data_IF_307202485470
#
_entry.id   IF_307202485470
#
_cell.length_a   1.000
_cell.length_b   1.000
_cell.length_c   1.000
_cell.angle_alpha   90.00
_cell.angle_beta   90.00
_cell.angle_gamma   90.00
#
_symmetry.space_group_name_H-M   'P 1'
#
loop_
_entity.id
_entity.type
_entity.pdbx_description
1 polymer ?
#
# COMPACT_ATOMS: atom_id res chain seq x y z
N UNK A 1 29.84 -24.44 -49.20
CA UNK A 1 30.39 -23.73 -48.26
C UNK A 1 29.70 -23.75 -47.01
N UNK A 2 30.30 -24.24 -45.81
CA UNK A 2 30.79 -24.15 -44.48
C UNK A 2 30.73 -22.88 -44.22
N UNK A 3 29.78 -23.23 -43.00
CA UNK A 3 30.11 -22.79 -41.47
C UNK A 3 29.47 -20.92 -41.48
N UNK A 4 28.80 -20.51 -40.36
CA UNK A 4 29.13 -20.56 -39.03
C UNK A 4 27.22 -21.15 -38.31
N UNK A 5 27.60 -21.78 -36.91
CA UNK A 5 26.37 -21.60 -35.97
C UNK A 5 27.21 -20.87 -34.83
N UNK A 6 25.76 -19.63 -34.94
CA UNK A 6 25.91 -18.87 -33.61
C UNK A 6 25.53 -19.04 -32.42
N UNK A 7 25.96 -20.35 -31.90
CA UNK A 7 25.45 -20.69 -30.25
C UNK A 7 25.36 -19.52 -29.55
N UNK A 8 24.63 -18.87 -29.41
CA UNK A 8 24.27 -18.56 -28.29
C UNK A 8 24.57 -18.51 -27.02
N UNK A 9 25.48 -18.01 -25.89
CA UNK A 9 25.65 -18.59 -24.58
C UNK A 9 24.65 -18.59 -23.57
N UNK A 10 24.78 -19.62 -23.06
CA UNK A 10 23.64 -19.98 -21.85
C UNK A 10 23.93 -18.51 -21.00
N UNK A 11 23.07 -17.70 -20.78
CA UNK A 11 23.29 -16.61 -20.09
C UNK A 11 22.73 -17.29 -18.30
N UNK A 12 23.89 -17.43 -17.81
CA UNK A 12 23.90 -18.25 -16.58
C UNK A 12 23.19 -17.47 -15.44
N UNK A 13 22.08 -17.43 -15.33
CA UNK A 13 20.93 -17.08 -14.05
C UNK A 13 21.72 -16.62 -13.09
N UNK A 14 22.09 -15.82 -12.17
CA UNK A 14 23.10 -15.72 -11.47
C UNK A 14 21.59 -15.79 -10.28
N UNK A 15 21.68 -17.09 -9.52
CA UNK A 15 21.24 -17.07 -8.31
C UNK A 15 21.26 -16.50 -6.91
N UNK A 16 20.89 -14.74 -7.38
CA UNK A 16 20.73 -13.83 -6.34
C UNK A 16 20.39 -14.67 -5.09
N UNK A 17 20.98 -14.75 -4.10
CA UNK A 17 20.82 -15.73 -2.41
C UNK A 17 19.37 -14.87 -2.02
N UNK A 18 18.86 -15.34 -1.47
CA UNK A 18 16.88 -14.96 -1.08
C UNK A 18 17.84 -14.42 0.42
N UNK A 19 17.92 -13.07 0.46
CA UNK A 19 18.22 -12.36 1.99
C UNK A 19 16.70 -13.19 2.82
N UNK A 20 17.42 -13.84 3.87
CA UNK A 20 16.25 -14.10 4.50
C UNK A 20 15.64 -13.10 5.30
N UNK A 21 13.82 -13.04 4.33
CA UNK A 21 12.94 -11.88 4.61
C UNK A 21 13.29 -12.49 6.28
N UNK A 22 13.05 -11.24 7.29
CA UNK A 22 13.06 -11.46 8.26
C UNK A 22 11.49 -12.05 8.74
N UNK A 23 11.40 -12.68 9.84
CA UNK A 23 10.32 -13.10 9.86
C UNK A 23 9.50 -12.54 10.90
N UNK A 24 8.72 -11.16 10.30
CA UNK A 24 7.47 -10.28 10.16
C UNK A 24 6.60 -10.92 10.69
N UNK A 25 6.15 -11.02 11.35
CA UNK A 25 4.89 -11.64 12.42
C UNK A 25 3.60 -11.04 11.43
N UNK A 26 2.71 -12.19 11.03
CA UNK A 26 1.72 -11.74 10.39
C UNK A 26 0.50 -11.63 11.50
N UNK A 27 0.79 -10.76 12.23
CA UNK A 27 -0.44 -10.29 13.36
C UNK A 27 -1.24 -9.53 12.41
N UNK A 28 -2.32 -10.11 12.05
CA UNK A 28 -3.40 -9.86 10.76
C UNK A 28 -4.02 -9.37 11.92
N UNK A 29 -3.82 -7.60 12.16
CA UNK A 29 -4.81 -6.65 13.08
C UNK A 29 -6.44 -7.38 12.61
N UNK A 30 -7.20 -7.57 14.12
CA UNK A 30 -8.48 -7.96 13.78
C UNK A 30 -9.30 -6.68 13.77
N UNK A 31 -9.75 -6.22 13.04
CA UNK A 31 -10.71 -4.88 12.79
C UNK A 31 -12.27 -5.32 13.80
N UNK A 32 -12.16 -4.06 14.69
CA UNK A 32 -13.27 -4.48 15.56
C UNK A 32 -13.94 -3.46 15.02
N UNK A 33 -15.21 -3.33 15.50
CA UNK A 33 -16.93 -2.62 14.98
C UNK A 33 -16.34 -0.74 15.40
N UNK A 34 -15.81 -0.43 16.88
CA UNK A 34 -15.11 1.07 16.88
C UNK A 34 -14.55 1.38 16.32
N UNK A 35 -13.01 0.61 15.35
CA UNK A 35 -12.19 0.90 14.21
C UNK A 35 -13.00 1.11 12.82
N UNK A 36 -13.71 0.29 12.57
CA UNK A 36 -14.93 0.01 11.36
C UNK A 36 -15.92 1.72 11.61
N UNK A 37 -16.44 2.10 12.60
CA UNK A 37 -17.20 3.12 12.37
C UNK A 37 -16.01 4.70 12.87
N UNK A 38 -15.13 4.43 13.51
CA UNK A 38 -14.33 5.71 13.38
C UNK A 38 -13.84 6.19 11.62
N UNK A 39 -13.51 4.68 11.26
CA UNK A 39 -13.07 4.97 9.67
C UNK A 39 -14.03 5.28 8.49
N UNK A 40 -15.17 4.90 8.93
CA UNK A 40 -16.64 5.21 8.46
C UNK A 40 -16.34 6.69 7.92
N UNK A 41 -16.83 6.86 9.70
CA UNK A 41 -17.07 8.36 9.96
C UNK A 41 -15.89 9.49 9.55
N UNK A 42 -14.64 8.93 9.47
CA UNK A 42 -13.75 10.26 8.54
C UNK A 42 -13.72 10.30 7.25
N UNK A 43 -14.08 8.72 6.59
CA UNK A 43 -14.25 8.83 5.22
C UNK A 43 -15.53 9.81 4.90
N UNK A 44 -16.59 9.71 5.68
CA UNK A 44 -17.59 10.16 5.48
C UNK A 44 -17.61 11.89 5.26
N UNK A 45 -17.09 12.01 6.46
CA UNK A 45 -16.44 13.58 6.61
C UNK A 45 -16.06 14.65 5.49
N UNK A 46 -15.03 13.42 4.90
CA UNK A 46 -14.30 13.66 3.55
C UNK A 46 -14.88 13.84 1.98
N UNK A 47 -15.98 14.74 1.70
CA UNK A 47 -16.80 14.64 0.49
C UNK A 47 -16.08 14.18 -0.82
N UNK A 48 -14.98 14.86 -0.63
CA UNK A 48 -13.94 14.79 -2.02
C UNK A 48 -13.56 13.24 -2.18
N UNK A 49 -13.49 12.63 -1.29
CA UNK A 49 -13.53 10.93 -1.30
C UNK A 49 -14.44 10.18 -2.26
N UNK A 50 -15.47 10.53 -1.86
CA UNK A 50 -16.97 10.10 -2.53
C UNK A 50 -17.84 10.78 -3.21
N UNK A 51 -18.08 11.97 -3.17
CA UNK A 51 -18.90 12.66 -3.64
C UNK A 51 -18.23 13.48 -5.28
N UNK A 52 -18.76 12.28 -6.35
CA UNK A 52 -18.29 12.76 -7.74
C UNK A 52 -18.57 14.69 -8.21
N UNK A 53 -19.10 15.34 -7.67
CA UNK A 53 -19.44 16.65 -7.86
C UNK A 53 -18.38 17.44 -6.95
N UNK A 54 -18.09 17.23 -6.01
CA UNK A 54 -17.07 17.66 -5.29
C UNK A 54 -15.97 18.34 -6.29
N UNK A 55 -15.60 19.41 -5.93
CA UNK A 55 -13.95 20.50 -6.90
C UNK A 55 -13.34 19.44 -6.84
N UNK A 56 -12.68 18.61 -5.60
CA UNK A 56 -11.89 18.29 -4.96
C UNK A 56 -11.47 16.96 -5.37
N UNK A 57 -12.81 16.28 -6.53
CA UNK A 57 -12.84 14.86 -6.19
C UNK A 57 -11.59 14.00 -7.56
N UNK A 58 -11.13 14.63 -8.03
CA UNK A 58 -10.31 14.39 -9.15
C UNK A 58 -8.47 14.86 -8.19
N UNK A 59 -8.69 15.13 -7.73
CA UNK A 59 -7.40 15.55 -7.14
C UNK A 59 -6.73 14.45 -6.56
N UNK A 60 -5.91 13.73 -6.99
CA UNK A 60 -5.11 12.59 -6.41
C UNK A 60 -4.18 13.02 -4.92
N UNK A 61 -3.54 13.97 -5.01
CA UNK A 61 -2.92 14.71 -4.31
C UNK A 61 -3.34 14.82 -2.51
N UNK A 62 -4.45 15.72 -3.24
CA UNK A 62 -5.63 15.96 -1.79
C UNK A 62 -6.03 14.40 -1.03
N UNK A 63 -6.27 13.53 -1.98
CA UNK A 63 -7.19 12.66 -1.40
C UNK A 63 -6.04 11.76 -0.81
N UNK A 64 -5.08 11.88 -1.16
CA UNK A 64 -3.84 11.14 -0.40
C UNK A 64 -3.04 11.47 0.58
N UNK A 65 -3.19 12.68 0.90
CA UNK A 65 -3.51 13.95 1.53
C UNK A 65 -4.37 13.63 3.56
N UNK A 66 -5.61 13.31 2.80
CA UNK A 66 -6.69 12.90 3.63
C UNK A 66 -6.44 11.50 3.86
N UNK A 67 -6.21 10.50 3.05
CA UNK A 67 -5.45 9.09 3.93
C UNK A 67 -5.05 8.87 4.76
N UNK A 68 -3.46 9.86 4.85
CA UNK A 68 -2.65 9.99 5.64
C UNK A 68 -3.21 10.56 6.84
N UNK A 69 -3.53 11.54 6.75
CA UNK A 69 -4.63 12.20 8.05
C UNK A 69 -5.29 11.24 8.93
N UNK A 70 -6.23 10.17 8.06
CA UNK A 70 -7.08 9.33 8.69
C UNK A 70 -6.22 8.35 8.97
N UNK A 71 -5.19 8.01 8.37
CA UNK A 71 -4.30 7.06 8.81
C UNK A 71 -3.83 7.09 10.04
N UNK A 72 -3.46 8.54 10.49
CA UNK A 72 -2.88 9.08 11.63
C UNK A 72 -3.61 8.97 13.11
N UNK A 73 -5.42 9.47 12.74
CA UNK A 73 -5.74 9.64 13.81
C UNK A 73 -6.64 8.05 13.94
N UNK A 74 -6.41 6.99 13.06
CA UNK A 74 -6.09 5.49 13.43
C UNK A 74 -5.24 5.21 14.55
N UNK A 75 -4.01 5.63 13.73
CA UNK A 75 -2.86 5.13 14.85
C UNK A 75 -2.96 5.59 16.27
N UNK A 76 -3.20 7.07 16.25
CA UNK A 76 -3.23 7.61 17.66
C UNK A 76 -4.35 6.99 18.40
N UNK A 77 -6.05 6.81 18.03
CA UNK A 77 -6.88 6.17 18.45
C UNK A 77 -6.52 4.54 19.04
N UNK A 78 -6.03 3.91 18.23
CA UNK A 78 -6.08 1.77 18.24
C UNK A 78 -4.59 1.84 18.52
N UNK A 79 -3.84 2.66 18.06
CA UNK A 79 -2.16 2.28 18.80
C UNK A 79 -1.68 1.87 17.12
N UNK A 80 -2.25 1.98 16.08
CA UNK A 80 -1.77 0.95 15.19
C UNK A 80 -0.41 1.76 14.26
N UNK A 81 0.37 0.84 14.56
CA UNK A 81 1.50 1.20 13.87
C UNK A 81 1.55 1.30 12.29
N UNK A 82 1.62 2.58 12.08
CA UNK A 82 2.22 3.04 10.57
C UNK A 82 3.73 3.43 10.12
N UNK A 83 4.05 2.29 8.86
CA UNK A 83 4.91 2.26 8.60
C UNK A 83 4.94 3.17 6.92
N UNK A 84 6.01 3.97 7.22
CA UNK A 84 6.37 4.85 6.12
C UNK A 84 7.02 4.30 4.54
#
# INVERSE_FOLDING_TARGET
MKRMHRHGLPKIRRKIPRNKEQNMSNETIVWTDAMREVLIKSVQRQECIWNFSNVDYRNAAKKRQIFWEIAQEMSEMFGIILKG
#
